data_IF_352795319054
#
_entry.id   IF_352795319054
#
_cell.length_a   1.000
_cell.length_b   1.000
_cell.length_c   1.000
_cell.angle_alpha   90.00
_cell.angle_beta   90.00
_cell.angle_gamma   90.00
#
_symmetry.space_group_name_H-M   'P 1'
#
loop_
_entity.id
_entity.type
_entity.pdbx_description
1 polymer ?
#
# COMPACT_ATOMS: atom_id res chain seq x y z
N UNK A 1 -3.05 8.28 -24.02
CA UNK A 1 -3.85 6.89 -23.33
C UNK A 1 -4.64 8.03 -22.04
N UNK A 2 -5.67 8.62 -22.02
CA UNK A 2 -5.68 9.18 -20.17
C UNK A 2 -5.90 8.03 -19.52
N UNK A 3 -5.28 7.59 -18.08
CA UNK A 3 -5.43 7.11 -17.21
C UNK A 3 -6.63 7.80 -16.48
N UNK A 4 -7.56 7.21 -16.85
CA UNK A 4 -8.88 7.58 -16.19
C UNK A 4 -9.06 7.86 -14.79
N UNK A 5 -9.03 9.04 -14.45
CA UNK A 5 -9.26 9.65 -12.70
C UNK A 5 -9.91 8.63 -12.08
N UNK A 6 -9.48 8.40 -10.91
CA UNK A 6 -9.85 7.50 -9.93
C UNK A 6 -10.91 8.67 -9.25
N UNK A 7 -12.01 8.11 -9.07
CA UNK A 7 -13.02 9.06 -7.60
C UNK A 7 -12.01 9.33 -7.20
N UNK A 8 -13.00 10.74 -6.06
CA UNK A 8 -11.80 11.22 -5.27
C UNK A 8 -11.97 10.40 -3.63
N UNK A 9 -11.45 9.10 -4.15
CA UNK A 9 -10.94 8.41 -2.42
C UNK A 9 -9.92 8.50 -3.31
N UNK A 10 -8.48 10.11 -2.57
CA UNK A 10 -6.99 9.55 -3.00
C UNK A 10 -7.22 8.77 -1.17
N UNK A 11 -7.26 7.71 -1.10
CA UNK A 11 -6.70 6.87 -0.16
C UNK A 11 -5.98 7.74 1.13
N UNK A 12 -6.19 7.82 2.48
CA UNK A 12 -5.93 9.01 3.01
C UNK A 12 -4.35 9.05 3.01
N UNK A 13 -3.85 7.80 2.89
CA UNK A 13 -2.21 7.35 2.48
C UNK A 13 -2.03 6.71 1.42
N UNK A 14 -1.30 7.27 0.75
CA UNK A 14 -0.39 6.91 -0.37
C UNK A 14 0.87 6.49 -0.61
N UNK A 15 1.73 4.88 -0.14
CA UNK A 15 2.83 3.79 -0.05
C UNK A 15 3.74 4.54 -1.38
N UNK A 16 4.31 4.65 -2.40
CA UNK A 16 4.91 4.85 -3.25
C UNK A 16 6.26 4.23 -3.28
N UNK A 17 6.46 2.37 -4.12
CA UNK A 17 7.16 1.52 -3.54
C UNK A 17 7.25 0.57 -2.89
N UNK A 18 6.74 -0.75 -3.99
CA UNK A 18 6.60 -1.98 -3.69
C UNK A 18 7.52 -2.98 -3.04
N UNK A 19 8.90 -2.60 -1.98
CA UNK A 19 9.89 -2.72 -1.55
C UNK A 19 9.10 -3.32 -0.16
N UNK A 20 10.45 -4.35 0.34
CA UNK A 20 9.65 -4.81 1.84
C UNK A 20 9.68 -3.64 3.12
N UNK A 21 10.46 -2.40 2.99
CA UNK A 21 9.59 -1.38 3.80
C UNK A 21 8.21 -0.72 3.46
N UNK A 22 8.19 -0.42 2.36
CA UNK A 22 6.72 -0.01 1.99
C UNK A 22 5.75 -0.80 1.55
N UNK A 23 5.70 -2.49 1.66
CA UNK A 23 4.95 -3.26 2.20
C UNK A 23 4.19 -3.84 3.48
N UNK A 24 5.36 -3.20 4.45
CA UNK A 24 5.39 -3.27 6.03
C UNK A 24 4.90 -1.55 6.19
N UNK A 25 5.24 -0.77 5.50
CA UNK A 25 4.51 0.41 6.19
C UNK A 25 2.77 0.31 5.68
N UNK A 26 2.55 -0.21 5.08
CA UNK A 26 1.17 -0.46 4.08
C UNK A 26 0.46 -1.57 5.23
N UNK A 27 0.88 -2.11 5.21
CA UNK A 27 0.56 -3.22 6.79
C UNK A 27 0.18 -2.85 7.79
N UNK A 28 1.24 -2.09 8.11
CA UNK A 28 1.23 -1.41 9.38
C UNK A 28 -0.13 0.05 9.21
N UNK A 29 -0.39 0.55 8.18
CA UNK A 29 -0.93 1.40 8.12
C UNK A 29 -2.46 0.81 8.26
N UNK A 30 -2.78 -0.45 7.67
CA UNK A 30 -4.00 -0.75 7.54
C UNK A 30 -4.43 -1.79 9.12
N UNK A 31 -3.30 -1.88 9.51
CA UNK A 31 -3.22 -2.73 11.05
C UNK A 31 -3.96 -1.05 12.10
N UNK A 32 -3.51 -0.40 11.90
CA UNK A 32 -3.46 0.83 12.62
C UNK A 32 -4.74 2.11 12.72
N UNK A 33 -5.16 1.93 11.31
CA UNK A 33 -6.20 2.24 10.42
C UNK A 33 -7.36 1.84 9.70
N UNK A 34 -8.06 0.48 10.21
CA UNK A 34 -8.87 -0.40 9.72
C UNK A 34 -9.99 -0.15 8.85
N UNK A 35 -10.41 1.63 8.88
CA UNK A 35 -11.50 1.88 8.33
C UNK A 35 -10.71 3.08 7.02
N UNK A 36 -9.92 2.90 6.65
CA UNK A 36 -9.12 3.76 5.69
C UNK A 36 -8.82 2.79 4.46
N UNK A 37 -8.81 3.67 3.36
CA UNK A 37 -8.29 3.05 2.04
C UNK A 37 -6.66 3.64 2.04
N UNK A 38 -5.89 2.32 2.00
CA UNK A 38 -4.10 2.23 1.80
C UNK A 38 -4.17 1.98 0.31
N UNK A 39 -3.43 3.22 -0.71
CA UNK A 39 -3.12 2.53 -1.87
C UNK A 39 -1.68 2.17 -2.09
N UNK A 40 -0.95 1.43 -2.43
CA UNK A 40 0.21 1.25 -2.30
C UNK A 40 0.21 1.11 -3.81
N UNK A 41 1.27 1.82 -4.32
CA UNK A 41 2.08 1.98 -5.61
C UNK A 41 3.28 1.23 -5.81
N UNK A 42 3.90 0.53 -6.95
CA UNK A 42 5.08 -0.17 -7.41
C UNK A 42 4.90 -0.03 -8.61
N UNK A 43 6.39 -0.24 -9.28
CA UNK A 43 6.98 -0.71 -10.38
C UNK A 43 7.02 -1.96 -10.99
N UNK A 44 7.03 -2.98 -10.07
CA UNK A 44 7.39 -3.93 -10.11
C UNK A 44 5.89 -4.77 -10.25
N UNK A 45 5.78 -5.50 -10.93
CA UNK A 45 4.43 -6.47 -11.51
C UNK A 45 4.08 -7.63 -10.22
N UNK A 46 5.70 -7.78 -9.49
CA UNK A 46 5.31 -8.49 -8.09
C UNK A 46 5.44 -7.46 -6.68
N UNK A 47 4.85 -7.86 -5.89
CA UNK A 47 4.46 -7.44 -4.47
C UNK A 47 5.38 -8.46 -3.62
N UNK A 48 5.97 -8.16 -2.84
CA UNK A 48 6.87 -9.04 -2.31
C UNK A 48 5.72 -9.06 -0.92
N UNK A 49 5.66 -9.92 -0.14
CA UNK A 49 5.07 -10.62 1.13
C UNK A 49 5.94 -10.18 2.10
N UNK A 50 5.23 -9.82 3.37
CA UNK A 50 5.80 -10.11 4.43
C UNK A 50 4.82 -10.84 5.56
N UNK A 51 5.90 -11.04 6.54
CA UNK A 51 5.06 -11.89 7.74
C UNK A 51 5.74 -11.79 8.97
N UNK A 52 4.66 -11.51 10.00
CA UNK A 52 5.24 -11.36 11.35
C UNK A 52 5.98 -12.00 12.09
N UNK A 53 7.43 -11.86 12.19
CA UNK A 53 8.25 -13.79 12.52
C UNK A 53 8.47 -13.07 14.19
N UNK A 54 7.55 -14.42 14.78
CA UNK A 54 7.80 -14.37 15.98
C UNK A 54 8.99 -15.15 16.19
N UNK A 55 9.76 -14.70 17.01
CA UNK A 55 11.08 -15.77 17.70
C UNK A 55 10.61 -16.84 18.75
#
# INVERSE_FOLDING_TARGET
MEAARPPPTAGKFVVVGGGIAGVTCAEQLATHFPSEDILLVTASPVIKAVTNFKQ
#
